data_IF_029284823816
#
_entry.id   IF_029284823816
#
_cell.length_a   1.000
_cell.length_b   1.000
_cell.length_c   1.000
_cell.angle_alpha   90.00
_cell.angle_beta   90.00
_cell.angle_gamma   90.00
#
_symmetry.space_group_name_H-M   'P 1'
#
loop_
_entity.id
_entity.type
_entity.pdbx_description
1 polymer ?
#
# COMPACT_ATOMS: atom_id res chain seq x y z
N UNK A 1 -74.03 -2.02 -8.14
CA UNK A 1 -73.64 -2.84 -7.26
C UNK A 1 -72.01 -3.21 -7.88
N UNK A 2 -70.73 -3.10 -7.13
CA UNK A 2 -69.48 -3.17 -7.70
C UNK A 2 -69.07 -4.27 -7.15
N UNK A 3 -68.34 -4.86 -7.14
CA UNK A 3 -67.58 -5.88 -6.26
C UNK A 3 -65.98 -5.21 -6.30
N UNK A 4 -65.51 -4.82 -4.77
CA UNK A 4 -64.05 -4.91 -4.71
C UNK A 4 -63.52 -5.80 -5.16
N UNK A 5 -62.43 -5.69 -6.37
CA UNK A 5 -61.20 -6.55 -6.50
C UNK A 5 -60.21 -6.14 -5.03
N UNK A 6 -60.13 -7.74 -4.56
CA UNK A 6 -58.94 -7.44 -3.05
C UNK A 6 -57.41 -8.05 -4.12
N UNK A 7 -56.85 -7.39 -4.39
CA UNK A 7 -55.37 -7.51 -4.62
C UNK A 7 -55.07 -7.65 -3.31
N UNK A 8 -54.51 -8.76 -3.21
CA UNK A 8 -53.40 -9.35 -2.29
C UNK A 8 -51.87 -9.21 -2.18
N UNK A 9 -51.63 -8.29 -1.97
CA UNK A 9 -50.30 -7.96 -2.14
C UNK A 9 -49.45 -9.28 -1.33
N UNK A 10 -48.91 -9.99 -1.89
CA UNK A 10 -48.18 -11.07 -1.89
C UNK A 10 -46.72 -10.48 -1.33
N UNK A 11 -46.50 -9.82 -0.05
CA UNK A 11 -44.84 -9.14 0.31
C UNK A 11 -44.55 -10.66 0.41
N UNK A 12 -43.35 -10.76 -0.55
CA UNK A 12 -42.67 -11.70 -0.41
C UNK A 12 -41.75 -11.54 0.45
N UNK A 13 -41.41 -12.89 1.64
CA UNK A 13 -40.79 -12.12 2.87
C UNK A 13 -39.34 -12.60 2.13
N UNK A 14 -38.00 -12.00 2.28
CA UNK A 14 -37.00 -12.26 1.79
C UNK A 14 -36.71 -13.82 2.33
N UNK A 15 -35.93 -14.17 1.48
CA UNK A 15 -35.47 -15.45 1.81
C UNK A 15 -34.47 -15.32 3.46
N UNK A 16 -34.54 -16.40 4.36
CA UNK A 16 -33.96 -16.21 5.59
C UNK A 16 -32.69 -16.71 5.23
N UNK A 17 -31.79 -15.43 5.11
CA UNK A 17 -30.59 -15.74 4.52
C UNK A 17 -29.61 -16.60 5.86
N UNK A 18 -28.83 -17.65 6.07
CA UNK A 18 -28.47 -18.82 7.13
C UNK A 18 -27.84 -17.66 7.88
N UNK A 19 -27.73 -18.49 9.54
CA UNK A 19 -27.30 -18.04 10.48
C UNK A 19 -25.46 -17.29 10.49
N UNK A 20 -25.62 -15.74 10.26
CA UNK A 20 -24.39 -15.21 10.22
C UNK A 20 -23.47 -15.67 10.77
N UNK A 21 -22.28 -16.00 10.40
CA UNK A 21 -21.25 -17.00 11.39
C UNK A 21 -21.12 -16.17 12.31
N UNK A 22 -20.50 -17.00 13.36
CA UNK A 22 -20.25 -16.21 14.45
C UNK A 22 -18.81 -15.76 14.55
N UNK A 23 -18.08 -14.75 15.26
CA UNK A 23 -17.08 -14.68 15.16
C UNK A 23 -15.90 -15.72 15.74
N UNK A 24 -16.53 -16.89 16.74
CA UNK A 24 -15.78 -17.94 16.75
C UNK A 24 -15.25 -18.45 15.56
N UNK A 25 -16.48 -18.75 14.49
CA UNK A 25 -16.33 -19.92 13.31
C UNK A 25 -15.45 -18.82 12.32
N UNK A 26 -15.19 -17.15 12.35
CA UNK A 26 -14.41 -16.50 11.88
C UNK A 26 -12.96 -16.85 12.60
N UNK A 27 -12.83 -17.35 13.65
CA UNK A 27 -11.18 -17.00 14.36
C UNK A 27 -11.16 -18.11 13.89
N UNK A 28 -11.78 -19.71 13.72
CA UNK A 28 -11.08 -20.64 13.28
C UNK A 28 -11.41 -20.94 12.19
N UNK A 29 -11.83 -20.05 11.24
CA UNK A 29 -11.33 -20.09 10.15
C UNK A 29 -9.74 -19.72 9.34
N UNK A 30 -9.79 -18.35 10.11
CA UNK A 30 -8.49 -17.66 10.10
C UNK A 30 -7.94 -18.65 10.88
N UNK A 31 -7.62 -19.16 11.79
CA UNK A 31 -6.40 -20.54 11.90
C UNK A 31 -6.48 -21.54 11.53
N UNK A 32 -7.29 -21.52 10.45
CA UNK A 32 -7.22 -22.72 9.49
C UNK A 32 -6.50 -22.43 8.16
N UNK A 33 -6.30 -20.81 8.13
CA UNK A 33 -6.13 -20.50 6.63
C UNK A 33 -4.56 -20.82 6.02
N UNK A 34 -3.48 -20.28 7.09
CA UNK A 34 -1.79 -20.49 7.03
C UNK A 34 -1.65 -21.93 7.14
N UNK A 35 -2.47 -22.74 7.01
CA UNK A 35 -2.19 -24.50 7.56
C UNK A 35 -2.40 -24.94 5.92
N UNK A 36 -3.18 -24.59 5.21
CA UNK A 36 -4.17 -25.01 3.66
C UNK A 36 -3.02 -24.25 3.13
N UNK A 37 -2.73 -25.29 2.04
CA UNK A 37 -1.98 -24.98 0.83
C UNK A 37 -2.64 -23.41 -0.17
N UNK A 38 -1.29 -22.09 0.04
CA UNK A 38 -1.60 -21.03 -0.61
C UNK A 38 -2.73 -20.96 -2.10
N UNK A 39 -1.96 -21.86 -2.82
CA UNK A 39 -3.16 -22.11 -4.22
C UNK A 39 -4.16 -22.50 -3.91
N UNK A 40 -4.75 -23.52 -2.62
CA UNK A 40 -6.36 -24.10 -2.55
C UNK A 40 -7.05 -22.63 -1.83
N UNK A 41 -6.15 -21.96 -0.87
CA UNK A 41 -6.74 -20.72 -0.62
C UNK A 41 -7.13 -19.91 -1.29
N UNK A 42 -6.46 -19.74 -2.44
CA UNK A 42 -6.49 -18.57 -3.60
C UNK A 42 -7.74 -19.37 -4.37
N UNK A 43 -7.93 -20.64 -4.71
CA UNK A 43 -8.91 -21.02 -5.02
C UNK A 43 -10.14 -20.94 -4.86
N UNK A 44 -9.96 -21.26 -3.46
CA UNK A 44 -11.43 -21.09 -2.46
C UNK A 44 -11.88 -19.88 -2.27
N UNK A 45 -10.61 -18.96 -1.97
CA UNK A 45 -11.88 -17.40 -2.30
C UNK A 45 -12.26 -17.17 -3.21
N UNK A 46 -11.92 -17.54 -3.88
CA UNK A 46 -11.99 -17.35 -5.55
C UNK A 46 -13.61 -17.66 -6.40
N UNK A 47 -13.21 -18.61 -5.69
CA UNK A 47 -14.83 -19.30 -5.85
C UNK A 47 -16.03 -18.73 -5.33
N UNK A 48 -15.70 -18.48 -4.03
CA UNK A 48 -16.68 -17.75 -3.36
C UNK A 48 -17.05 -15.90 -3.83
N UNK A 49 -16.02 -15.75 -4.44
CA UNK A 49 -16.13 -14.49 -5.17
C UNK A 49 -16.82 -14.20 -6.31
N UNK A 50 -16.32 -15.35 -6.85
CA UNK A 50 -16.37 -15.06 -8.29
C UNK A 50 -18.21 -14.87 -8.61
N UNK A 51 -18.69 -15.37 -8.22
CA UNK A 51 -20.23 -15.22 -8.74
C UNK A 51 -21.42 -14.34 -7.65
N UNK A 52 -20.62 -13.08 -7.29
CA UNK A 52 -21.26 -12.22 -6.29
C UNK A 52 -20.25 -10.50 -6.06
N UNK A 53 -20.87 -10.04 -7.53
CA UNK A 53 -20.14 -8.41 -7.28
C UNK A 53 -20.21 -7.60 -6.09
N UNK A 54 -21.44 -7.64 -5.23
CA UNK A 54 -21.37 -6.87 -3.79
C UNK A 54 -20.05 -7.57 -3.15
N UNK A 55 -19.81 -8.70 -3.10
CA UNK A 55 -19.28 -9.24 -1.87
C UNK A 55 -17.57 -9.32 -2.70
N UNK A 56 -17.32 -9.05 -3.96
CA UNK A 56 -16.20 -8.81 -4.86
C UNK A 56 -15.81 -7.29 -4.51
N UNK A 57 -16.58 -6.46 -4.70
CA UNK A 57 -16.71 -4.75 -4.19
C UNK A 57 -16.40 -4.74 -2.87
N UNK A 58 -16.79 -5.42 -2.25
CA UNK A 58 -16.47 -5.34 -0.58
C UNK A 58 -14.67 -5.87 -0.27
N UNK A 59 -14.33 -6.76 -0.51
CA UNK A 59 -13.22 -7.60 -0.61
C UNK A 59 -12.35 -6.82 -1.53
N UNK A 60 -12.49 -5.90 -2.44
CA UNK A 60 -11.73 -5.12 -3.05
C UNK A 60 -11.04 -4.15 -2.06
N UNK A 61 -12.41 -3.57 -0.84
CA UNK A 61 -12.24 -2.51 -0.94
C UNK A 61 -11.25 -2.59 0.55
N UNK A 62 -11.29 -3.84 1.13
CA UNK A 62 -10.60 -4.21 2.04
C UNK A 62 -9.07 -4.67 1.94
N UNK A 63 -8.88 -5.07 0.86
CA UNK A 63 -7.32 -5.73 0.08
C UNK A 63 -6.95 -4.51 -0.37
N UNK A 64 -5.20 -4.25 0.06
CA UNK A 64 -4.56 -3.60 -0.35
C UNK A 64 -4.73 -3.15 -1.68
N UNK A 65 -4.87 -2.45 -3.04
CA UNK A 65 -4.63 -1.81 -4.09
C UNK A 65 -3.49 -1.76 -4.62
N UNK A 66 -3.16 -2.81 -5.40
CA UNK A 66 -1.91 -2.33 -5.80
C UNK A 66 -1.85 -1.60 -6.67
N UNK A 67 -0.34 -0.83 -7.39
CA UNK A 67 -0.72 0.30 -8.00
C UNK A 67 -1.14 -0.09 -9.53
N UNK A 68 -1.81 0.20 -10.62
CA UNK A 68 -2.20 0.03 -11.50
C UNK A 68 -1.31 0.98 -12.53
N UNK A 69 -1.09 -0.08 -14.06
CA UNK A 69 -0.01 0.27 -14.56
C UNK A 69 -1.27 0.85 -15.89
N UNK A 70 -1.07 2.30 -16.85
CA UNK A 70 -1.54 2.41 -18.40
C UNK A 70 -0.57 2.48 -19.22
N UNK A 71 -1.50 2.78 -20.60
CA UNK A 71 0.14 2.67 -21.61
C UNK A 71 -0.03 4.17 -21.52
N UNK A 72 0.27 4.97 -22.47
CA UNK A 72 0.68 5.99 -23.47
C UNK A 72 1.12 6.06 -24.53
N UNK A 73 0.49 4.97 -25.26
CA UNK A 73 1.57 4.72 -26.36
C UNK A 73 1.53 5.85 -27.43
N UNK A 74 2.64 6.35 -28.15
CA UNK A 74 4.18 5.20 -28.32
C UNK A 74 4.93 5.92 -26.69
N UNK A 75 4.42 6.82 -26.06
CA UNK A 75 5.74 7.72 -25.29
C UNK A 75 5.62 6.43 -24.34
N UNK A 76 4.95 5.69 -23.80
CA UNK A 76 6.05 4.77 -22.43
C UNK A 76 4.36 4.38 -21.49
N UNK A 77 5.00 3.55 -20.36
CA UNK A 77 4.15 3.16 -19.05
C UNK A 77 3.72 4.01 -18.28
N UNK A 78 2.51 4.39 -17.46
CA UNK A 78 2.70 5.59 -16.44
C UNK A 78 1.90 4.39 -15.37
N UNK A 79 2.61 4.83 -14.01
CA UNK A 79 1.32 4.02 -12.85
C UNK A 79 0.07 5.12 -12.64
N UNK A 80 -0.94 4.52 -12.91
CA UNK A 80 -2.11 5.07 -12.59
C UNK A 80 -2.29 6.13 -11.23
N UNK A 81 -2.50 7.41 -11.06
CA UNK A 81 -3.10 8.34 -10.21
C UNK A 81 -4.27 8.36 -9.47
N UNK A 82 -4.87 8.22 -8.46
CA UNK A 82 -6.19 8.24 -8.45
C UNK A 82 -6.54 10.18 -7.52
N UNK A 83 -5.38 10.92 -7.42
CA UNK A 83 -5.52 12.11 -7.29
C UNK A 83 -5.66 13.06 -8.77
N UNK A 84 -5.20 12.51 -9.94
CA UNK A 84 -5.28 12.35 -11.27
C UNK A 84 -6.14 11.72 -11.73
N UNK A 85 -7.34 11.65 -11.29
CA UNK A 85 -8.70 10.58 -11.97
C UNK A 85 -10.08 11.47 -12.05
N UNK A 86 -10.50 11.39 -13.49
CA UNK A 86 -11.58 12.14 -13.66
C UNK A 86 -12.99 11.11 -14.20
N UNK A 87 -13.49 10.22 -13.22
CA UNK A 87 -14.74 9.65 -13.76
C UNK A 87 -13.60 7.86 -14.07
N UNK A 88 -13.62 7.20 -15.02
CA UNK A 88 -13.02 6.07 -15.32
C UNK A 88 -11.43 6.31 -16.03
N UNK A 89 -11.60 7.88 -16.25
CA UNK A 89 -9.83 8.14 -16.93
C UNK A 89 -8.80 8.50 -16.18
N UNK A 90 -7.69 8.56 -16.62
CA UNK A 90 -6.69 9.06 -15.54
C UNK A 90 -5.78 9.36 -16.48
N UNK A 91 -4.72 10.68 -16.06
CA UNK A 91 -3.66 11.45 -16.57
C UNK A 91 -2.75 11.00 -16.77
N UNK A 92 -2.19 10.63 -18.03
CA UNK A 92 -0.65 10.69 -18.61
C UNK A 92 0.27 11.55 -17.86
N UNK A 93 1.41 11.29 -16.75
CA UNK A 93 2.01 12.56 -16.66
C UNK A 93 3.09 12.51 -17.51
N UNK A 94 3.02 12.12 -18.38
CA UNK A 94 4.17 11.70 -19.99
C UNK A 94 4.00 12.66 -20.68
N UNK A 95 2.16 12.61 -21.35
CA UNK A 95 1.92 13.32 -22.19
C UNK A 95 0.75 14.33 -22.19
N UNK A 96 0.56 14.59 -20.61
CA UNK A 96 -0.73 15.45 -20.32
C UNK A 96 -2.28 14.98 -20.74
N UNK A 97 -2.05 13.88 -20.95
CA UNK A 97 -3.40 13.42 -21.79
C UNK A 97 -4.32 12.86 -20.88
N UNK A 98 -5.73 12.50 -21.19
CA UNK A 98 -6.38 11.58 -20.10
C UNK A 98 -6.95 9.92 -20.93
N UNK A 99 -6.52 9.17 -20.27
CA UNK A 99 -7.13 7.82 -20.92
C UNK A 99 -7.96 6.71 -19.85
N UNK A 100 -8.81 6.84 -20.53
CA UNK A 100 -10.08 7.37 -22.18
C UNK A 100 -10.01 8.62 -21.95
N UNK A 101 -10.23 9.32 -22.95
CA UNK A 101 -10.12 10.50 -23.31
C UNK A 101 -11.63 11.09 -22.39
N UNK A 102 -11.57 12.24 -22.51
CA UNK A 102 -12.18 12.85 -21.10
C UNK A 102 -12.14 14.81 -21.27
N UNK A 103 -13.73 15.14 -21.40
CA UNK A 103 -13.55 16.83 -22.11
C UNK A 103 -13.55 17.54 -20.79
N UNK A 104 -14.35 17.04 -19.23
CA UNK A 104 -13.86 18.07 -18.30
C UNK A 104 -12.78 18.20 -17.32
N UNK A 105 -11.45 17.29 -17.83
CA UNK A 105 -10.77 17.12 -16.45
C UNK A 105 -9.60 18.14 -16.54
N UNK A 106 -9.28 18.06 -15.43
CA UNK A 106 -8.58 19.21 -14.60
C UNK A 106 -7.00 18.61 -15.21
N UNK A 107 -6.68 19.91 -15.64
CA UNK A 107 -4.84 20.09 -15.90
C UNK A 107 -4.27 21.16 -14.71
N UNK A 108 -2.87 20.31 -14.50
CA UNK A 108 -1.73 21.11 -13.47
C UNK A 108 -1.80 22.52 -14.70
N UNK A 109 -1.59 23.70 -13.55
CA UNK A 109 -1.17 25.18 -14.59
C UNK A 109 -0.28 25.08 -14.97
N UNK A 110 0.23 25.87 -15.74
CA UNK A 110 2.15 25.86 -16.57
C UNK A 110 2.89 25.45 -15.58
N UNK A 111 3.03 26.17 -15.02
CA UNK A 111 4.37 26.09 -13.74
C UNK A 111 4.09 24.75 -12.74
N UNK A 112 3.14 24.34 -12.41
CA UNK A 112 2.96 23.29 -11.44
C UNK A 112 3.43 21.61 -13.10
N UNK A 113 2.79 22.05 -14.19
CA UNK A 113 2.59 21.22 -14.98
C UNK A 113 4.75 20.92 -15.38
N UNK A 114 5.60 22.17 -15.34
CA UNK A 114 6.84 22.26 -15.91
C UNK A 114 7.27 21.80 -14.30
N UNK A 115 6.70 22.15 -12.99
CA UNK A 115 7.41 20.76 -11.68
C UNK A 115 7.34 19.86 -12.16
N UNK A 116 6.34 19.62 -12.36
CA UNK A 116 5.88 17.93 -12.80
C UNK A 116 6.33 16.91 -13.98
N UNK A 117 7.09 17.45 -14.53
CA UNK A 117 7.62 16.97 -16.06
C UNK A 117 9.34 17.19 -15.13
N UNK A 118 9.66 18.16 -14.06
CA UNK A 118 11.24 18.02 -14.05
C UNK A 118 11.18 17.23 -13.12
N UNK A 119 10.52 16.86 -12.03
CA UNK A 119 10.18 15.60 -10.90
C UNK A 119 10.40 14.35 -11.68
N UNK A 120 9.37 14.37 -12.84
CA UNK A 120 9.80 12.70 -13.90
C UNK A 120 11.05 12.68 -13.92
N UNK A 121 11.58 13.25 -14.59
CA UNK A 121 12.80 13.52 -15.06
C UNK A 121 14.05 12.95 -13.82
N UNK A 122 13.90 13.79 -12.95
CA UNK A 122 14.88 13.78 -11.60
C UNK A 122 14.50 11.89 -10.89
N UNK A 123 13.10 12.02 -10.51
CA UNK A 123 12.71 10.81 -10.60
C UNK A 123 12.83 9.43 -11.01
N UNK A 124 13.25 9.82 -12.60
CA UNK A 124 13.44 8.55 -13.23
C UNK A 124 14.98 8.16 -13.34
N UNK A 125 16.03 9.01 -12.08
CA UNK A 125 17.33 9.20 -12.73
C UNK A 125 17.50 8.33 -11.11
N UNK A 126 16.83 9.00 -10.25
CA UNK A 126 16.19 7.97 -9.14
C UNK A 126 15.99 6.64 -8.95
N UNK A 127 15.25 6.25 -9.38
CA UNK A 127 14.78 4.89 -9.27
C UNK A 127 16.06 3.79 -10.29
N UNK A 128 16.52 4.33 -11.04
CA UNK A 128 17.83 3.78 -11.73
C UNK A 128 18.82 3.90 -11.03
N UNK A 129 19.16 4.64 -9.94
CA UNK A 129 20.06 4.65 -8.91
C UNK A 129 19.76 3.31 -7.55
N UNK A 130 18.93 3.38 -7.17
CA UNK A 130 18.08 2.91 -5.98
C UNK A 130 17.83 1.24 -6.25
N UNK A 131 16.86 1.19 -7.25
CA UNK A 131 16.22 0.05 -7.89
C UNK A 131 16.49 -0.40 -9.51
N UNK A 132 16.00 -1.36 -9.88
CA UNK A 132 15.99 -2.34 -10.98
C UNK A 132 15.73 -0.93 -12.18
N UNK A 133 16.48 -1.43 -13.62
CA UNK A 133 15.94 -0.46 -14.91
C UNK A 133 14.49 -1.05 -15.41
N UNK A 134 14.02 -2.16 -14.82
CA UNK A 134 12.59 -2.23 -15.09
C UNK A 134 11.39 -1.52 -13.86
N UNK A 135 12.10 -0.75 -13.35
CA UNK A 135 11.46 -0.48 -12.18
C UNK A 135 10.62 1.00 -12.86
N UNK A 136 9.53 1.17 -12.49
CA UNK A 136 8.53 2.28 -13.22
C UNK A 136 7.97 3.38 -12.25
N UNK A 137 8.28 4.41 -12.60
CA UNK A 137 7.93 5.53 -11.75
C UNK A 137 7.32 6.71 -12.03
N UNK A 138 6.45 7.31 -11.62
CA UNK A 138 5.54 8.24 -12.17
C UNK A 138 5.27 9.56 -11.40
N UNK A 139 5.39 10.59 -11.68
CA UNK A 139 5.33 11.95 -10.79
C UNK A 139 3.92 12.74 -11.46
N UNK A 140 2.95 12.84 -10.59
CA UNK A 140 1.93 14.32 -10.85
C UNK A 140 2.07 14.79 -9.65
N UNK A 141 1.25 16.26 -10.36
CA UNK A 141 1.17 17.42 -9.98
C UNK A 141 -0.22 17.69 -9.92
N UNK A 142 -1.14 18.66 -8.67
CA UNK A 142 -2.48 19.20 -8.83
C UNK A 142 -2.76 20.46 -7.66
N UNK A 143 -3.19 21.37 -7.94
CA UNK A 143 -3.75 22.55 -7.17
C UNK A 143 -4.05 22.07 -5.93
N UNK A 144 -4.13 22.90 -5.01
CA UNK A 144 -4.87 22.24 -4.09
C UNK A 144 -6.05 23.43 -3.59
N UNK A 145 -5.83 24.67 -4.40
CA UNK A 145 -7.05 25.51 -4.13
C UNK A 145 -6.76 26.19 -5.11
N UNK A 146 -7.32 27.52 -5.47
CA UNK A 146 -7.81 28.08 -6.93
C UNK A 146 -6.46 28.75 -7.45
N UNK A 147 -5.27 28.97 -6.72
CA UNK A 147 -3.79 29.62 -6.60
C UNK A 147 -2.78 28.91 -6.16
N UNK A 148 -1.80 29.13 -7.08
CA UNK A 148 -0.26 28.32 -6.19
C UNK A 148 -0.31 28.99 -4.56
N UNK A 149 -0.91 30.03 -4.35
CA UNK A 149 -0.29 30.13 -2.63
C UNK A 149 -1.00 29.23 -2.21
N UNK A 150 -2.00 28.80 -2.80
CA UNK A 150 -2.71 27.59 -1.31
C UNK A 150 -2.12 26.44 -1.50
N UNK A 151 -1.22 26.33 -2.03
CA UNK A 151 -0.25 25.01 -2.46
C UNK A 151 -0.75 24.15 -3.09
N UNK A 152 0.21 22.93 -3.40
CA UNK A 152 0.01 21.91 -4.25
C UNK A 152 0.11 20.63 -3.72
N UNK A 153 -0.02 19.66 -4.74
CA UNK A 153 0.11 18.34 -3.90
C UNK A 153 0.92 17.46 -4.96
N UNK A 154 1.54 16.66 -4.27
CA UNK A 154 2.51 15.94 -5.38
C UNK A 154 2.95 14.70 -5.19
N UNK A 155 2.22 13.48 -5.95
CA UNK A 155 2.26 12.14 -5.90
C UNK A 155 3.62 11.60 -6.59
N UNK A 156 4.38 11.21 -5.78
CA UNK A 156 5.96 10.05 -6.32
C UNK A 156 5.20 8.97 -6.49
N UNK A 157 5.14 8.14 -7.29
CA UNK A 157 4.28 6.69 -6.84
C UNK A 157 5.52 5.85 -7.64
N UNK A 158 6.16 4.40 -7.43
CA UNK A 158 7.25 3.93 -8.09
C UNK A 158 6.56 2.36 -7.62
N UNK A 159 6.66 1.45 -8.39
CA UNK A 159 6.82 0.11 -9.18
C UNK A 159 7.75 -0.82 -9.22
N UNK A 160 8.16 -1.19 -8.59
CA UNK A 160 9.15 -2.10 -8.69
C UNK A 160 8.82 -3.84 -8.71
N UNK A 161 9.20 -4.43 -9.40
CA UNK A 161 8.96 -5.78 -9.89
C UNK A 161 10.52 -6.70 -9.44
N UNK A 162 10.47 -7.17 -8.23
CA UNK A 162 11.70 -8.22 -7.80
C UNK A 162 11.56 -9.17 -8.16
N UNK A 163 12.09 -9.82 -9.33
CA UNK A 163 12.26 -11.31 -9.74
C UNK A 163 14.07 -11.62 -9.68
N UNK A 164 13.87 -12.56 -9.08
CA UNK A 164 15.21 -13.02 -9.52
C UNK A 164 15.77 -13.27 -11.24
N UNK A 165 17.35 -13.81 -11.24
CA UNK A 165 17.57 -13.96 -12.42
C UNK A 165 16.79 -15.74 -12.69
N UNK A 166 16.64 -16.20 -11.98
CA UNK A 166 16.21 -17.76 -11.82
C UNK A 166 14.43 -18.07 -12.02
N UNK A 167 14.01 -16.67 -11.42
CA UNK A 167 12.72 -16.60 -11.60
C UNK A 167 11.88 -17.38 -10.56
N UNK A 168 12.56 -17.90 -9.21
CA UNK A 168 12.31 -18.37 -8.44
C UNK A 168 11.77 -17.84 -7.53
N UNK A 169 12.14 -16.73 -6.97
CA UNK A 169 11.55 -15.02 -6.20
C UNK A 169 10.94 -14.43 -6.80
N UNK A 170 10.09 -14.16 -6.31
CA UNK A 170 8.98 -12.92 -7.17
C UNK A 170 8.92 -11.98 -5.70
N UNK A 171 8.89 -10.68 -6.03
CA UNK A 171 8.10 -10.09 -5.37
C UNK A 171 8.04 -8.64 -6.12
N UNK A 172 7.26 -7.78 -5.48
CA UNK A 172 6.96 -6.29 -5.56
C UNK A 172 7.08 -5.61 -4.69
N UNK A 173 7.57 -4.17 -4.55
CA UNK A 173 7.68 -3.31 -3.80
C UNK A 173 6.69 -2.15 -4.84
N UNK A 174 5.42 -1.32 -3.96
CA UNK A 174 4.88 -0.59 -4.66
C UNK A 174 4.59 0.30 -3.77
N UNK A 175 5.22 1.62 -4.03
CA UNK A 175 5.31 2.67 -2.81
C UNK A 175 4.59 4.17 -3.76
N UNK A 176 3.83 4.89 -2.83
CA UNK A 176 2.74 5.87 -3.11
C UNK A 176 3.35 6.97 -2.04
N UNK A 177 4.18 7.43 -2.42
CA UNK A 177 4.25 8.77 -1.93
C UNK A 177 3.66 10.34 -2.27
N UNK A 178 2.58 10.73 -1.18
CA UNK A 178 1.86 11.88 -1.61
C UNK A 178 2.83 13.01 -0.51
N UNK A 179 3.09 13.60 -1.08
CA UNK A 179 4.09 14.97 -0.65
C UNK A 179 2.27 16.63 -0.80
N UNK A 180 1.84 16.99 0.60
CA UNK A 180 1.23 18.12 0.41
C UNK A 180 2.65 19.36 1.02
N UNK A 181 2.40 20.33 -0.29
CA UNK A 181 3.54 21.23 -0.07
C UNK A 181 2.57 22.60 0.15
N UNK A 182 2.10 23.50 1.43
CA UNK A 182 1.69 24.52 1.53
C UNK A 182 2.85 25.74 2.28
N UNK A 183 2.60 27.43 2.01
CA UNK A 183 2.96 28.48 1.94
C UNK A 183 3.11 28.88 3.33
N UNK A 184 3.72 29.95 3.64
CA UNK A 184 3.77 30.62 4.72
C UNK A 184 4.31 31.72 4.23
N UNK A 185 4.14 32.86 5.07
CA UNK A 185 4.98 34.15 4.68
C UNK A 185 6.20 33.72 5.91
N UNK A 186 6.82 34.37 5.52
CA UNK A 186 8.80 34.03 6.20
C UNK A 186 9.02 35.66 6.33
N UNK A 187 10.08 35.58 7.11
CA UNK A 187 10.74 36.74 7.07
C UNK A 187 11.64 37.55 6.11
N UNK A 188 11.77 38.66 5.65
CA UNK A 188 12.43 39.37 4.75
C UNK A 188 11.54 39.16 3.66
N UNK A 189 10.10 39.19 3.18
CA UNK A 189 10.09 38.74 1.65
C UNK A 189 10.35 37.14 1.44
N UNK A 190 10.88 36.54 1.90
CA UNK A 190 10.71 35.05 1.47
C UNK A 190 10.07 34.10 1.79
N UNK A 191 9.42 32.91 1.32
CA UNK A 191 8.35 32.39 1.93
C UNK A 191 8.74 31.04 2.47
N UNK A 192 7.85 30.32 3.43
CA UNK A 192 8.17 28.96 3.86
C UNK A 192 7.73 28.22 3.35
N UNK A 193 7.63 27.31 2.73
CA UNK A 193 7.25 26.23 2.47
C UNK A 193 7.21 24.97 3.16
N UNK A 194 6.37 24.23 3.69
CA UNK A 194 5.84 23.21 4.25
C UNK A 194 4.89 21.67 3.36
N UNK A 195 6.46 20.52 3.93
CA UNK A 195 6.08 19.92 2.91
C UNK A 195 5.82 18.62 4.02
N UNK A 196 4.43 18.03 4.46
CA UNK A 196 3.92 16.84 4.96
C UNK A 196 4.21 15.77 3.82
N UNK A 197 4.38 14.68 4.14
CA UNK A 197 4.35 13.42 3.52
C UNK A 197 3.88 12.36 3.84
N UNK A 198 2.81 11.75 3.50
CA UNK A 198 2.48 9.86 3.69
C UNK A 198 3.06 9.01 2.74
N UNK A 199 3.77 8.37 3.13
CA UNK A 199 4.17 7.17 1.81
C UNK A 199 3.02 5.59 2.84
N UNK A 200 3.21 5.42 1.44
CA UNK A 200 2.61 3.73 1.70
C UNK A 200 3.93 3.04 0.79
N UNK A 201 3.67 1.74 1.47
CA UNK A 201 4.61 0.68 0.73
C UNK A 201 3.73 -0.32 0.54
N UNK A 202 3.37 -0.79 -0.21
CA UNK A 202 2.41 -2.44 -0.68
C UNK A 202 4.01 -3.17 -0.84
N UNK A 203 4.12 -4.30 -0.13
CA UNK A 203 5.60 -5.22 0.15
C UNK A 203 4.71 -6.66 -0.39
N UNK A 204 5.41 -6.87 -1.26
CA UNK A 204 4.45 -8.42 -1.50
C UNK A 204 5.79 -9.65 -2.16
N UNK A 205 6.29 -10.53 -1.70
CA UNK A 205 7.51 -11.72 -2.10
C UNK A 205 7.01 -12.98 -1.53
N UNK A 206 7.46 -13.71 -3.09
CA UNK A 206 7.18 -15.09 -2.94
C UNK A 206 8.73 -15.85 -2.97
N UNK A 207 8.87 -16.80 -2.12
CA UNK A 207 10.30 -17.17 -2.59
C UNK A 207 10.35 -19.00 -1.65
N UNK A 208 10.60 -19.72 -2.91
CA UNK A 208 11.19 -21.15 -2.41
C UNK A 208 12.44 -21.27 -1.56
N UNK A 209 11.85 -21.96 -0.11
CA UNK A 209 13.28 -22.06 0.68
C UNK A 209 13.30 -24.16 0.69
N UNK A 210 14.23 -24.41 0.97
CA UNK A 210 14.92 -25.92 1.01
C UNK A 210 14.24 -26.46 1.97
N UNK A 211 13.72 -25.79 2.87
CA UNK A 211 13.85 -26.14 4.39
C UNK A 211 11.80 -25.94 4.54
N UNK A 212 11.13 -25.16 3.93
CA UNK A 212 9.94 -24.38 4.23
C UNK A 212 9.04 -24.72 2.99
N UNK A 213 9.57 -24.72 2.18
CA UNK A 213 8.74 -25.10 0.65
C UNK A 213 8.13 -23.63 0.19
N UNK A 214 6.95 -23.57 -0.21
CA UNK A 214 6.86 -22.08 -0.72
C UNK A 214 6.70 -20.99 0.05
N UNK A 215 7.15 -20.03 0.68
CA UNK A 215 6.73 -18.74 1.52
C UNK A 215 6.31 -17.50 0.93
N UNK A 216 5.07 -17.08 1.22
CA UNK A 216 4.80 -16.15 0.50
C UNK A 216 4.91 -14.79 1.94
N UNK A 217 5.14 -13.88 1.85
CA UNK A 217 5.16 -12.46 3.11
C UNK A 217 4.41 -11.54 2.18
N UNK A 218 3.46 -10.96 2.58
CA UNK A 218 2.82 -9.70 1.84
C UNK A 218 2.32 -8.59 3.08
N UNK A 219 2.53 -7.51 3.40
CA UNK A 219 1.98 -6.78 4.16
C UNK A 219 1.94 -4.81 3.20
N UNK A 220 1.26 -4.17 4.30
CA UNK A 220 1.39 -2.61 3.24
C UNK A 220 1.94 -1.57 4.93
N UNK A 221 3.37 -0.70 4.75
CA UNK A 221 3.81 -0.37 5.85
C UNK A 221 3.34 1.78 5.52
N UNK A 222 2.85 1.87 6.31
CA UNK A 222 2.27 3.43 5.73
C UNK A 222 3.22 4.21 7.27
N UNK A 223 3.42 5.06 6.63
CA UNK A 223 4.43 6.19 7.46
C UNK A 223 4.45 7.76 6.98
N UNK A 224 4.30 8.64 7.86
CA UNK A 224 4.17 9.98 7.85
C UNK A 224 5.84 11.26 8.08
N UNK A 225 6.08 12.26 7.40
CA UNK A 225 7.10 12.79 7.76
C UNK A 225 6.36 14.14 7.29
N UNK A 226 7.07 15.48 8.08
CA UNK A 226 7.28 16.55 7.04
C UNK A 226 8.46 17.84 7.82
N UNK A 227 8.91 18.69 7.08
CA UNK A 227 9.59 19.77 7.30
C UNK A 227 9.07 21.03 6.83
N UNK A 228 9.72 21.87 7.19
CA UNK A 228 9.82 23.55 6.53
C UNK A 228 11.18 23.77 6.20
N UNK A 229 11.16 24.18 4.80
CA UNK A 229 12.48 24.99 4.19
C UNK A 229 11.90 26.86 3.47
N UNK A 230 12.98 27.76 3.62
CA UNK A 230 12.21 28.87 2.93
C UNK A 230 12.69 28.93 1.40
N UNK A 231 11.86 29.11 0.63
CA UNK A 231 11.75 28.77 -0.56
C UNK A 231 11.77 30.14 -1.40
N UNK A 232 12.38 30.47 -2.79
CA UNK A 232 12.28 31.80 -3.12
C UNK A 232 10.52 31.99 -4.36
N UNK A 233 10.12 30.99 -4.24
CA UNK A 233 9.00 30.94 -4.96
C UNK A 233 8.05 29.21 -5.37
N UNK A 234 7.00 29.49 -5.76
CA UNK A 234 6.36 28.34 -5.64
C UNK A 234 6.35 27.15 -5.89
N UNK A 235 6.75 27.61 -6.92
CA UNK A 235 7.00 26.17 -8.35
C UNK A 235 8.53 26.47 -8.64
N UNK A 236 9.16 27.59 -9.06
CA UNK A 236 10.38 27.42 -10.19
C UNK A 236 11.56 27.08 -9.56
N UNK A 237 11.69 27.22 -7.68
CA UNK A 237 12.80 27.00 -7.30
C UNK A 237 13.20 25.57 -7.20
N UNK A 238 14.96 25.34 -7.63
CA UNK A 238 15.23 24.15 -7.44
C UNK A 238 15.22 23.72 -5.92
N UNK A 239 15.33 24.14 -5.13
CA UNK A 239 14.95 23.94 -3.96
C UNK A 239 14.00 23.21 -3.82
N UNK A 240 12.54 23.26 -4.45
CA UNK A 240 11.61 22.03 -4.14
C UNK A 240 11.48 20.57 -4.72
N UNK A 241 12.52 21.23 -5.73
CA UNK A 241 12.82 19.33 -6.78
C UNK A 241 13.58 18.67 -5.36
N UNK A 242 14.59 19.62 -4.87
CA UNK A 242 15.79 18.75 -3.91
C UNK A 242 14.57 18.29 -2.53
N UNK A 243 14.06 19.35 -2.07
CA UNK A 243 13.44 18.93 -1.08
C UNK A 243 12.54 17.85 -0.90
N UNK A 244 11.17 17.22 -2.08
CA UNK A 244 10.52 16.62 -2.30
C UNK A 244 11.62 15.53 -2.51
N UNK A 245 12.63 15.68 -2.80
CA UNK A 245 14.01 14.75 -3.54
C UNK A 245 14.13 13.63 -2.10
N UNK A 246 14.52 14.41 -1.14
CA UNK A 246 14.98 13.99 0.00
C UNK A 246 14.29 13.47 0.88
N UNK A 247 12.83 14.19 0.97
CA UNK A 247 12.30 13.48 1.65
C UNK A 247 11.59 12.47 1.50
N UNK A 248 11.62 11.97 0.11
CA UNK A 248 10.85 10.46 -0.19
C UNK A 248 12.16 9.32 0.09
N UNK A 249 13.28 10.24 -0.18
CA UNK A 249 14.46 8.97 -0.55
C UNK A 249 14.79 8.45 1.29
N UNK A 250 14.63 10.13 1.65
CA UNK A 250 14.93 9.23 3.45
C UNK A 250 14.07 8.56 3.88
N UNK A 251 12.52 9.21 3.92
CA UNK A 251 11.33 7.87 4.13
C UNK A 251 11.25 6.26 3.46
N UNK A 252 11.89 6.14 2.04
CA UNK A 252 11.92 5.39 1.44
C UNK A 252 13.31 4.16 2.63
N UNK A 253 14.21 4.82 2.68
CA UNK A 253 15.02 4.67 3.37
C UNK A 253 14.83 3.81 4.42
N UNK A 254 14.24 5.34 5.01
CA UNK A 254 13.74 4.34 6.73
C UNK A 254 12.67 3.25 6.74
N UNK A 255 12.02 3.10 5.89
CA UNK A 255 11.01 1.99 5.62
C UNK A 255 11.65 0.71 5.83
N UNK A 256 12.26 0.77 4.34
CA UNK A 256 13.82 -0.37 4.19
C UNK A 256 14.68 -0.89 5.06
N UNK A 257 15.08 -0.15 6.18
CA UNK A 257 15.76 -0.56 7.45
C UNK A 257 14.83 -0.43 8.43
N UNK A 258 13.61 -0.62 8.45
CA UNK A 258 12.86 -0.89 9.71
C UNK A 258 12.39 -2.65 8.99
N UNK A 259 12.67 -2.72 7.80
CA UNK A 259 11.64 -4.49 7.41
C UNK A 259 11.98 -5.94 8.00
N UNK A 260 13.24 -5.71 8.28
CA UNK A 260 13.49 -6.49 9.30
C UNK A 260 13.12 -6.59 10.17
N UNK A 261 13.09 -5.57 11.10
CA UNK A 261 12.22 -5.58 12.43
C UNK A 261 10.98 -5.64 12.55
N UNK A 262 10.08 -5.39 11.50
CA UNK A 262 8.54 -5.27 11.03
C UNK A 262 8.30 -6.63 11.02
N UNK A 263 8.92 -7.54 10.34
CA UNK A 263 8.18 -8.62 9.63
C UNK A 263 9.44 -10.06 10.75
N UNK A 264 10.38 -9.57 11.29
CA UNK A 264 11.34 -10.53 12.33
C UNK A 264 10.82 -10.65 13.28
N UNK A 265 10.00 -9.53 14.20
CA UNK A 265 10.04 -8.83 15.43
C UNK A 265 8.24 -9.29 15.36
N UNK A 266 7.35 -9.27 14.73
CA UNK A 266 6.30 -9.87 14.62
C UNK A 266 6.32 -11.66 14.41
N UNK A 267 7.14 -11.87 13.91
CA UNK A 267 7.46 -13.38 13.88
C UNK A 267 7.96 -13.87 15.14
N UNK A 268 8.68 -13.33 15.93
CA UNK A 268 9.17 -13.62 16.57
C UNK A 268 7.45 -13.17 17.90
N UNK A 269 7.34 -12.30 18.50
CA UNK A 269 5.97 -12.01 19.06
C UNK A 269 5.11 -13.19 19.13
N UNK A 270 4.95 -13.83 17.97
CA UNK A 270 3.55 -14.93 17.43
C UNK A 270 4.16 -16.13 18.53
N UNK A 271 5.74 -16.27 17.99
CA UNK A 271 6.57 -17.60 18.65
C UNK A 271 6.49 -17.25 20.04
N UNK A 272 7.08 -16.15 20.64
CA UNK A 272 6.71 -16.13 21.90
C UNK A 272 5.18 -16.37 22.78
N UNK A 273 4.42 -15.43 22.43
CA UNK A 273 2.86 -15.76 22.36
C UNK A 273 2.50 -17.25 22.14
N UNK A 274 2.93 -17.80 21.30
CA UNK A 274 2.76 -19.24 21.23
C UNK A 274 3.28 -20.39 22.41
N UNK A 275 4.35 -19.51 22.67
CA UNK A 275 5.08 -20.66 24.12
C UNK A 275 4.54 -20.05 25.10
N UNK A 276 4.09 -18.69 25.36
CA UNK A 276 3.23 -18.67 27.09
C UNK A 276 1.90 -18.12 26.28
N UNK A 277 1.48 -19.16 27.13
CA UNK A 277 -0.30 -19.36 26.89
C UNK A 277 -0.77 -18.68 28.44
N UNK A 278 -1.07 -17.52 28.80
CA UNK A 278 -1.49 -16.71 29.87
C UNK A 278 -2.65 -17.58 30.43
N UNK A 279 -3.53 -18.41 29.62
CA UNK A 279 -4.66 -18.95 30.51
C UNK A 279 -4.29 -20.24 30.99
N UNK A 280 -3.36 -20.86 30.26
CA UNK A 280 -2.92 -22.06 31.47
C UNK A 280 -1.70 -21.98 32.64
N UNK A 281 -1.65 -20.43 32.68
CA UNK A 281 -0.50 -19.93 33.50
C UNK A 281 0.16 -20.99 34.81
N UNK A 282 -0.25 -21.86 34.84
CA UNK A 282 0.57 -22.76 36.13
C UNK A 282 1.06 -23.78 35.54
N UNK A 283 0.46 -24.68 34.80
CA UNK A 283 1.31 -25.97 34.20
C UNK A 283 2.66 -25.82 33.74
N UNK A 284 2.51 -24.41 32.84
CA UNK A 284 3.79 -24.06 31.96
C UNK A 284 4.90 -23.81 32.66
N UNK A 285 4.56 -23.07 33.91
CA UNK A 285 5.67 -22.50 34.46
C UNK A 285 6.11 -24.24 35.86
N UNK A 286 5.62 -24.84 36.03
CA UNK A 286 5.41 -26.25 36.60
C UNK A 286 6.76 -26.76 36.15
N UNK A 287 6.17 -26.78 34.41
CA UNK A 287 6.74 -27.93 33.50
C UNK A 287 8.22 -27.09 33.31
N UNK A 288 7.98 -25.73 32.87
CA UNK A 288 9.59 -25.13 32.88
C UNK A 288 10.41 -25.13 33.66
N UNK A 289 9.94 -25.46 34.86
CA UNK A 289 10.58 -25.36 36.23
C UNK A 289 11.22 -26.96 36.50
N UNK A 290 10.54 -27.62 36.12
CA UNK A 290 10.76 -29.49 36.20
C UNK A 290 11.35 -29.91 34.82
N UNK A 291 11.76 -28.78 34.04
CA UNK A 291 12.70 -28.63 32.83
C UNK A 291 14.06 -27.95 33.62
N UNK A 292 14.13 -27.32 33.85
CA UNK A 292 15.25 -26.52 34.56
C UNK A 292 15.92 -27.35 35.37
N UNK A 293 15.32 -28.09 36.19
CA UNK A 293 15.96 -28.71 37.46
C UNK A 293 16.71 -30.26 36.82
N UNK A 294 15.55 -30.79 35.51
CA UNK A 294 16.04 -31.97 34.88
C UNK A 294 17.69 -31.65 34.43
N UNK A 295 17.35 -30.22 33.62
CA UNK A 295 18.74 -29.48 33.06
C UNK A 295 19.83 -29.52 33.76
N UNK A 296 19.88 -29.16 35.00
CA UNK A 296 20.73 -28.69 36.14
C UNK A 296 21.25 -29.93 37.02
N UNK A 297 20.40 -31.16 37.09
CA UNK A 297 20.36 -32.58 37.35
C UNK A 297 21.61 -33.09 35.93
N UNK A 298 22.03 -33.05 35.17
CA UNK A 298 22.47 -33.43 34.28
C UNK A 298 24.22 -32.92 33.91
N UNK A 299 24.65 -33.37 35.33
CA UNK A 299 26.02 -33.48 34.91
C UNK A 299 26.55 -34.26 34.15
N UNK A 300 28.04 -33.84 33.18
CA UNK A 300 28.22 -34.56 32.21
C UNK A 300 28.75 -35.79 33.26
N UNK A 301 28.65 -36.56 32.60
CA UNK A 301 29.28 -38.16 32.49
C UNK A 301 30.65 -38.34 31.83
N UNK A 302 31.61 -38.12 32.78
CA UNK A 302 32.99 -38.52 32.54
C UNK A 302 33.23 -39.44 31.15
#
# INVERSE_FOLDING_TARGET
MTEEEQEQEQEQQPAEGGPNPTIKECIQLNQLMPIIDIDKNIDAISSVIYDNDDLLNEFLQKVDNRTKICKDDPKGEFIMCEQNRDGDSYRSPISNTYFPPTEDAKYPSAPLRQLEETLNKMFKIYVRLYYSTATLCSVYCWELGESLADGYGVAVLIKNSLTDQKKINNGSWDSSNLITVTFEDGASGKKKAKYNLITTVNLAMSFNSNICGKVCLSGTIARSSHFTKEVSDYTKDEAHITNIGVLVEEMENSIRNTLDTVYCMKSKQIIDTARYNPTEGKPGIAQANALKEVWKGGAPVK
#
